data_IF_042454596948
#
_entry.id   IF_042454596948
#
_cell.length_a   1.000
_cell.length_b   1.000
_cell.length_c   1.000
_cell.angle_alpha   90.00
_cell.angle_beta   90.00
_cell.angle_gamma   90.00
#
_symmetry.space_group_name_H-M   'P 1'
#
loop_
_entity.id
_entity.type
_entity.pdbx_description
1 polymer ?
#
# COMPACT_ATOMS: atom_id res chain seq x y z
N UNK A 1 -11.70 5.81 21.17
CA UNK A 1 -10.33 6.05 21.58
C UNK A 1 -9.41 7.33 21.52
N UNK A 2 -9.90 7.99 20.55
CA UNK A 2 -8.98 9.17 20.31
C UNK A 2 -9.20 10.05 21.34
N UNK A 3 -10.22 10.30 21.67
CA UNK A 3 -10.43 11.08 23.19
C UNK A 3 -9.87 10.43 24.22
N UNK A 4 -9.22 9.36 24.65
CA UNK A 4 -8.85 9.02 25.51
C UNK A 4 -7.20 9.40 25.81
N UNK A 5 -6.64 9.01 23.88
CA UNK A 5 -5.12 9.82 23.78
C UNK A 5 -5.25 11.20 24.22
N UNK A 6 -5.85 11.69 23.44
CA UNK A 6 -5.89 13.38 24.10
C UNK A 6 -6.11 13.68 25.17
N UNK A 7 -6.65 13.23 25.92
CA UNK A 7 -6.87 13.23 27.65
C UNK A 7 -5.73 12.73 28.03
N UNK A 8 -4.92 11.54 28.26
CA UNK A 8 -4.16 11.40 28.12
C UNK A 8 -2.76 12.46 27.84
N UNK A 9 -2.71 12.99 27.02
CA UNK A 9 -1.61 13.97 26.55
C UNK A 9 -2.03 15.24 27.43
N UNK A 10 -3.69 15.68 27.30
CA UNK A 10 -3.61 16.83 28.41
C UNK A 10 -3.00 16.24 29.75
N UNK A 11 -3.03 15.18 30.25
CA UNK A 11 -2.51 14.86 31.91
C UNK A 11 -1.17 14.98 31.81
N UNK A 12 -0.88 14.46 30.81
CA UNK A 12 1.01 14.73 30.69
C UNK A 12 1.62 15.89 30.39
N UNK A 13 0.54 16.71 29.43
CA UNK A 13 0.77 18.47 29.81
C UNK A 13 0.71 19.16 31.30
N UNK A 14 -0.26 18.61 31.89
CA UNK A 14 -0.30 19.14 33.12
C UNK A 14 0.50 18.77 34.05
N UNK A 15 0.99 17.43 34.06
CA UNK A 15 2.13 17.19 34.92
C UNK A 15 3.38 17.48 34.61
N UNK A 16 3.47 18.23 33.24
CA UNK A 16 4.61 18.71 33.00
C UNK A 16 5.02 20.27 33.30
N UNK A 17 3.94 20.67 33.33
CA UNK A 17 3.56 22.26 34.13
C UNK A 17 4.07 21.96 35.55
N UNK A 18 3.50 21.63 35.83
CA UNK A 18 2.95 21.28 37.27
C UNK A 18 5.06 21.11 37.83
N UNK A 19 5.84 20.17 37.43
CA UNK A 19 6.88 20.18 37.84
C UNK A 19 7.68 21.07 37.43
N UNK A 20 7.47 22.15 36.21
CA UNK A 20 8.21 23.49 35.88
C UNK A 20 8.93 22.40 34.52
N UNK A 21 8.78 21.51 34.00
CA UNK A 21 9.52 20.65 33.07
C UNK A 21 9.14 21.75 31.21
N UNK A 22 9.59 22.71 31.32
CA UNK A 22 8.83 23.78 30.25
C UNK A 22 10.12 23.16 29.08
N UNK A 23 11.11 22.89 28.59
CA UNK A 23 11.98 22.24 27.85
C UNK A 23 11.61 20.72 27.72
N UNK A 24 10.94 20.21 28.54
CA UNK A 24 10.55 19.13 27.95
C UNK A 24 8.84 18.61 27.47
N UNK A 25 7.73 19.99 28.23
CA UNK A 25 6.92 19.83 27.39
C UNK A 25 6.77 20.81 26.13
N UNK A 26 8.11 21.68 25.72
CA UNK A 26 7.84 21.99 24.28
C UNK A 26 8.26 21.31 23.42
N UNK A 27 8.83 19.73 24.20
CA UNK A 27 9.97 18.88 22.89
C UNK A 27 8.58 17.75 22.77
N UNK A 28 8.24 17.40 24.07
CA UNK A 28 6.69 16.81 23.70
C UNK A 28 5.80 17.19 23.13
N UNK A 29 5.17 19.09 22.56
CA UNK A 29 4.26 19.27 22.10
C UNK A 29 4.78 19.04 20.78
N UNK A 30 6.33 19.49 20.36
CA UNK A 30 6.75 19.06 19.06
C UNK A 30 6.49 17.66 18.97
N UNK A 31 6.66 17.12 19.59
CA UNK A 31 7.35 15.51 19.09
C UNK A 31 5.21 14.62 19.05
N UNK A 32 4.07 15.37 19.58
CA UNK A 32 2.93 15.25 19.48
C UNK A 32 2.60 15.77 18.22
N UNK A 33 2.89 17.21 17.72
CA UNK A 33 2.87 17.65 16.87
C UNK A 33 3.06 17.00 15.45
N UNK A 34 4.44 16.82 15.28
CA UNK A 34 4.95 15.73 14.77
C UNK A 34 4.54 14.42 14.53
N UNK A 35 4.07 14.05 15.67
CA UNK A 35 3.06 12.77 15.55
C UNK A 35 1.81 12.56 14.79
N UNK A 36 0.96 13.41 14.86
CA UNK A 36 -0.30 14.05 14.00
C UNK A 36 0.18 14.48 12.76
N UNK A 37 1.16 15.25 12.80
CA UNK A 37 1.98 15.28 10.80
C UNK A 37 2.38 13.79 10.85
N UNK A 38 2.80 13.21 11.33
CA UNK A 38 2.92 11.43 10.84
C UNK A 38 1.32 10.99 10.54
N UNK A 39 0.63 11.04 10.68
CA UNK A 39 -0.36 11.07 9.38
C UNK A 39 -0.20 10.95 8.34
N UNK A 40 1.14 10.89 7.73
CA UNK A 40 2.01 11.04 6.86
C UNK A 40 3.17 9.77 7.41
N UNK A 41 2.94 8.93 6.67
CA UNK A 41 3.64 7.92 6.08
C UNK A 41 2.64 7.04 4.75
N UNK A 42 1.37 6.72 4.87
CA UNK A 42 1.24 5.84 3.69
C UNK A 42 0.87 6.92 2.79
N UNK A 43 0.85 8.30 1.99
CA UNK A 43 0.75 8.68 1.41
C UNK A 43 2.48 7.90 0.60
N UNK A 44 3.16 8.20 1.39
CA UNK A 44 4.47 7.69 1.30
C UNK A 44 4.75 6.67 0.54
N UNK A 45 4.08 5.66 1.06
CA UNK A 45 4.51 4.32 0.45
C UNK A 45 3.68 4.22 -0.68
N UNK A 46 1.88 4.54 -0.47
CA UNK A 46 1.29 4.58 -2.16
C UNK A 46 2.41 5.32 -3.14
N UNK A 47 2.48 6.65 -3.14
CA UNK A 47 3.62 7.00 -4.11
C UNK A 47 4.67 6.13 -4.64
N UNK A 48 5.18 5.75 -3.64
CA UNK A 48 6.69 4.80 -3.49
C UNK A 48 6.36 3.68 -4.47
N UNK A 49 5.46 2.70 -4.27
CA UNK A 49 4.80 1.52 -5.07
C UNK A 49 4.42 2.18 -6.70
N UNK A 50 3.77 3.68 -6.62
CA UNK A 50 3.18 3.96 -7.96
C UNK A 50 4.54 4.58 -9.22
N UNK A 51 5.72 4.79 -8.29
CA UNK A 51 6.95 5.25 -8.75
C UNK A 51 7.64 3.76 -9.55
N UNK A 52 7.90 2.79 -8.55
CA UNK A 52 8.12 1.55 -9.25
C UNK A 52 7.40 0.98 -10.53
N UNK A 53 5.92 1.14 -10.46
CA UNK A 53 5.17 1.38 -11.37
C UNK A 53 5.41 1.71 -13.16
N UNK A 54 5.69 3.41 -12.50
CA UNK A 54 5.63 4.33 -13.48
C UNK A 54 7.80 3.96 -14.66
N UNK A 55 8.21 3.82 -13.82
CA UNK A 55 9.72 2.89 -13.71
C UNK A 55 9.67 1.88 -14.71
N UNK A 56 9.10 0.81 -14.32
CA UNK A 56 8.58 -0.33 -14.78
C UNK A 56 9.89 -0.98 -13.77
N UNK A 57 10.17 -0.60 -12.36
CA UNK A 57 11.37 -1.30 -11.99
C UNK A 57 9.96 -2.58 -10.96
N UNK A 58 9.89 -3.29 -11.94
CA UNK A 58 9.42 -4.80 -11.17
C UNK A 58 9.65 -5.13 -9.78
N UNK A 59 11.42 -5.52 -10.07
CA UNK A 59 12.17 -6.09 -8.82
C UNK A 59 12.20 -4.72 -7.67
N UNK A 60 12.13 -3.87 -7.80
CA UNK A 60 11.86 -3.14 -6.51
C UNK A 60 10.48 -2.65 -5.96
N UNK A 61 9.55 -2.95 -7.09
CA UNK A 61 8.20 -3.34 -6.48
C UNK A 61 7.95 -4.58 -5.75
N UNK A 62 8.28 -5.77 -5.86
CA UNK A 62 8.07 -7.06 -5.12
C UNK A 62 9.06 -6.93 -3.66
N UNK A 63 10.34 -6.54 -4.35
CA UNK A 63 10.87 -6.71 -2.76
C UNK A 63 10.51 -5.26 -1.79
N UNK A 64 9.90 -4.05 -1.88
CA UNK A 64 9.20 -3.34 -1.08
C UNK A 64 7.67 -3.76 -0.88
N UNK A 65 6.87 -4.72 -1.74
CA UNK A 65 6.03 -5.33 -1.16
C UNK A 65 6.46 -6.40 0.12
N UNK A 66 6.84 -7.25 -0.03
CA UNK A 66 7.89 -8.15 0.98
C UNK A 66 8.59 -7.27 1.85
N UNK A 67 8.96 -6.03 1.58
CA UNK A 67 9.28 -5.37 2.79
C UNK A 67 8.52 -4.98 3.74
N UNK A 68 6.89 -4.88 3.17
CA UNK A 68 5.79 -4.33 3.72
C UNK A 68 5.02 -5.05 4.61
N UNK A 69 5.14 -6.66 3.78
CA UNK A 69 4.64 -7.82 4.75
C UNK A 69 5.63 -8.00 5.63
N UNK A 70 6.83 -8.55 5.41
CA UNK A 70 7.83 -8.38 7.14
C UNK A 70 7.21 -7.49 8.11
N UNK A 71 7.38 -6.25 7.51
CA UNK A 71 7.53 -4.87 8.77
C UNK A 71 5.91 -4.73 9.02
N UNK A 72 4.92 -5.02 8.22
CA UNK A 72 3.53 -4.58 9.10
C UNK A 72 2.57 -5.56 8.74
N UNK A 73 2.25 -6.49 7.72
CA UNK A 73 1.29 -7.56 7.26
C UNK A 73 1.71 -8.68 8.10
N UNK A 74 2.72 -9.39 8.75
CA UNK A 74 3.14 -10.41 9.31
C UNK A 74 2.56 -10.11 11.06
N UNK A 75 2.48 -8.58 11.60
CA UNK A 75 1.18 -8.53 12.70
C UNK A 75 0.17 -8.71 12.74
N UNK A 76 -0.59 -8.75 11.75
CA UNK A 76 -1.60 -8.68 11.46
C UNK A 76 -2.75 -10.35 11.68
N UNK A 77 -3.88 -10.10 12.29
CA UNK A 77 -4.48 -11.44 12.62
C UNK A 77 -4.71 -12.12 11.19
N UNK A 78 -4.98 -13.52 11.03
CA UNK A 78 -4.74 -14.01 9.76
C UNK A 78 -6.35 -13.68 9.43
N UNK A 79 -7.36 -12.97 9.61
CA UNK A 79 -8.30 -12.72 8.92
C UNK A 79 -7.85 -11.64 8.02
N UNK A 80 -7.16 -10.90 8.36
CA UNK A 80 -6.80 -9.73 7.16
C UNK A 80 -5.93 -10.07 6.08
N UNK A 81 -5.15 -11.35 6.07
CA UNK A 81 -4.47 -11.95 4.94
C UNK A 81 -5.27 -12.47 3.50
N UNK A 82 -6.28 -12.40 3.48
CA UNK A 82 -7.09 -12.57 2.48
C UNK A 82 -7.29 -10.68 1.70
N UNK A 83 -7.41 -10.36 2.40
CA UNK A 83 -7.37 -8.29 2.22
C UNK A 83 -5.96 -8.32 1.27
N UNK A 84 -5.03 -8.27 2.24
CA UNK A 84 -3.70 -8.41 1.76
C UNK A 84 -3.30 -8.96 0.28
N UNK A 85 -3.60 -10.47 0.13
CA UNK A 85 -3.19 -11.28 -0.68
C UNK A 85 -4.10 -10.65 -1.97
N UNK A 86 -5.40 -10.38 -2.18
CA UNK A 86 -6.00 -9.61 -3.08
C UNK A 86 -5.60 -7.78 -3.52
N UNK A 87 -4.91 -7.15 -2.43
CA UNK A 87 -3.88 -6.22 -2.56
C UNK A 87 -3.10 -6.14 -3.42
N UNK A 88 -2.47 -7.59 -3.46
CA UNK A 88 -0.86 -8.05 -4.09
C UNK A 88 -1.40 -8.12 -5.31
N UNK A 89 -2.46 -8.30 -5.27
CA UNK A 89 -2.79 -8.88 -6.62
C UNK A 89 -3.36 -7.96 -7.31
N UNK A 90 -4.47 -7.02 -6.82
CA UNK A 90 -4.50 -5.74 -7.71
C UNK A 90 -3.10 -5.16 -8.14
N UNK A 91 -2.32 -4.78 -7.25
CA UNK A 91 -1.23 -3.91 -7.63
C UNK A 91 -0.26 -4.23 -9.19
N UNK A 92 -0.46 -5.97 -8.62
CA UNK A 92 0.42 -6.75 -10.02
C UNK A 92 -0.37 -6.62 -11.27
N UNK A 93 -1.86 -6.41 -11.09
CA UNK A 93 -2.87 -6.66 -12.19
C UNK A 93 -2.75 -4.86 -13.07
N UNK A 94 -2.29 -3.69 -11.74
CA UNK A 94 -2.18 -2.40 -12.35
C UNK A 94 -1.27 -2.59 -12.90
N UNK A 95 0.64 -2.96 -12.47
CA UNK A 95 1.76 -2.92 -13.14
C UNK A 95 1.47 -3.48 -14.58
N UNK A 96 0.57 -4.68 -14.53
CA UNK A 96 0.81 -5.20 -15.83
C UNK A 96 -0.60 -4.13 -17.08
N UNK A 97 -1.45 -3.58 -16.40
CA UNK A 97 -2.07 -2.61 -17.41
C UNK A 97 -1.30 -1.43 -18.26
N UNK A 98 -0.57 -0.86 -16.81
CA UNK A 98 0.36 0.13 -17.22
C UNK A 98 1.38 0.07 -18.00
N UNK A 99 1.93 -1.24 -18.13
CA UNK A 99 3.12 -1.85 -19.30
C UNK A 99 2.12 -1.73 -20.64
N UNK A 100 1.18 -2.26 -20.60
CA UNK A 100 0.17 -2.08 -21.82
C UNK A 100 -0.16 -1.20 -21.66
N UNK A 101 -0.92 -0.28 -21.41
CA UNK A 101 -1.07 1.49 -21.68
C UNK A 101 0.22 2.42 -22.42
N UNK A 102 1.25 1.95 -21.66
CA UNK A 102 2.55 2.39 -22.28
C UNK A 102 3.14 2.01 -23.29
N UNK A 103 2.58 0.84 -23.99
CA UNK A 103 3.23 0.21 -25.37
C UNK A 103 4.97 -0.50 -24.73
N UNK A 104 4.78 -0.93 -23.88
CA UNK A 104 6.14 -1.74 -23.23
C UNK A 104 5.22 -2.87 -22.61
N UNK A 105 5.20 -4.24 -23.85
CA UNK A 105 4.56 -5.24 -23.81
C UNK A 105 5.88 -6.29 -23.19
N UNK A 106 7.22 -6.01 -23.61
CA UNK A 106 8.62 -6.63 -23.37
C UNK A 106 8.42 -6.44 -21.56
N UNK A 107 7.88 -5.76 -20.83
CA UNK A 107 7.74 -5.60 -19.55
C UNK A 107 6.57 -6.30 -18.87
N UNK A 108 5.66 -6.31 -19.53
CA UNK A 108 4.37 -7.42 -19.49
C UNK A 108 4.98 -8.96 -19.42
N UNK A 109 5.79 -9.20 -20.50
CA UNK A 109 6.48 -10.21 -20.88
C UNK A 109 7.63 -11.06 -19.40
N UNK A 110 8.78 -9.70 -18.87
CA UNK A 110 9.50 -9.99 -18.21
C UNK A 110 8.67 -10.27 -16.59
N UNK A 111 7.75 -9.44 -16.68
CA UNK A 111 7.09 -9.73 -15.33
C UNK A 111 6.53 -11.21 -15.52
N UNK A 112 5.73 -11.81 -16.03
CA UNK A 112 5.57 -13.43 -16.16
C UNK A 112 6.88 -14.31 -16.00
N UNK A 113 7.86 -13.50 -16.92
CA UNK A 113 9.19 -14.35 -16.89
C UNK A 113 9.43 -14.84 -15.58
N UNK A 114 9.48 -13.77 -15.00
CA UNK A 114 10.31 -13.60 -13.01
C UNK A 114 8.92 -14.56 -12.36
N UNK A 115 7.64 -13.93 -12.40
CA UNK A 115 6.51 -14.20 -11.62
C UNK A 115 5.88 -15.66 -11.59
N UNK A 116 5.83 -16.49 -12.88
CA UNK A 116 5.54 -17.68 -13.30
C UNK A 116 5.40 -18.44 -12.64
N UNK A 117 6.31 -18.89 -11.90
CA UNK A 117 6.22 -19.60 -10.85
C UNK A 117 5.55 -20.10 -9.57
N UNK A 118 5.32 -18.47 -9.15
CA UNK A 118 4.49 -18.10 -7.98
C UNK A 118 3.12 -18.20 -8.64
N UNK A 119 2.83 -17.65 -9.70
CA UNK A 119 1.64 -17.37 -9.88
C UNK A 119 0.68 -18.14 -10.97
N UNK A 120 1.44 -19.54 -11.44
CA UNK A 120 0.86 -20.48 -12.15
C UNK A 120 -0.18 -21.09 -11.43
N UNK A 121 0.17 -21.09 -10.36
CA UNK A 121 -0.66 -21.71 -9.80
C UNK A 121 -2.13 -21.30 -8.46
N UNK A 122 -2.22 -20.06 -9.09
CA UNK A 122 -3.45 -19.05 -8.43
C UNK A 122 -4.37 -18.79 -9.75
N UNK A 123 -5.54 -19.65 -10.14
CA UNK A 123 -6.68 -19.48 -10.21
C UNK A 123 -7.03 -18.60 -11.22
N UNK A 124 -6.52 -17.25 -10.26
CA UNK A 124 -7.06 -15.77 -10.92
C UNK A 124 -5.95 -15.11 -12.00
N UNK A 125 -5.44 -15.74 -12.00
CA UNK A 125 -4.13 -15.35 -12.53
C UNK A 125 -3.35 -15.94 -14.19
N UNK A 126 -4.77 -17.30 -14.52
CA UNK A 126 -4.80 -18.48 -15.35
C UNK A 126 -5.04 -17.68 -16.93
N UNK A 127 -6.11 -16.37 -17.01
CA UNK A 127 -6.66 -15.90 -18.31
C UNK A 127 -5.41 -14.32 -18.28
N UNK A 128 -4.80 -13.67 -17.16
CA UNK A 128 -4.03 -13.03 -17.51
C UNK A 128 -2.30 -13.27 -18.24
N UNK A 129 -2.01 -14.20 -18.14
CA UNK A 129 -1.11 -14.74 -19.00
C UNK A 129 -1.18 -14.93 -20.54
N UNK A 130 -2.92 -14.49 -20.93
CA UNK A 130 -2.77 -13.77 -22.14
C UNK A 130 -2.54 -12.73 -22.60
N UNK A 131 -2.25 -12.26 -21.99
CA UNK A 131 -2.61 -10.21 -21.96
C UNK A 131 -1.63 -9.53 -22.71
N UNK A 132 -0.22 -10.05 -22.62
CA UNK A 132 0.67 -9.22 -23.34
C UNK A 132 0.27 -9.78 -25.18
N UNK A 133 -0.57 -11.16 -25.04
CA UNK A 133 -0.64 -11.07 -26.73
C UNK A 133 -2.18 -10.83 -27.21
N UNK A 134 -2.91 -10.38 -26.51
CA UNK A 134 -3.49 -9.55 -27.17
C UNK A 134 -3.78 -8.60 -27.47
N UNK A 135 -4.17 -8.44 -29.08
CA UNK A 135 -4.17 -7.49 -29.59
C UNK A 135 -4.77 -5.97 -29.08
N UNK A 136 -5.99 -6.09 -28.81
CA UNK A 136 -6.93 -4.99 -28.24
C UNK A 136 -7.20 -5.60 -27.18
N UNK A 137 -6.61 -5.68 -25.49
CA UNK A 137 -7.14 -6.11 -24.52
C UNK A 137 -7.85 -4.97 -23.99
N UNK A 138 -7.79 -3.88 -24.11
CA UNK A 138 -9.09 -3.04 -23.32
C UNK A 138 -10.45 -3.14 -23.97
N UNK A 139 -10.67 -3.63 -24.97
CA UNK A 139 -11.64 -4.57 -25.68
C UNK A 139 -12.45 -5.25 -25.30
N UNK A 140 -11.23 -6.19 -24.47
CA UNK A 140 -11.63 -7.85 -24.38
C UNK A 140 -12.75 -7.38 -22.67
N UNK A 141 -13.88 -8.38 -22.82
CA UNK A 141 -14.61 -8.32 -21.38
C UNK A 141 -13.60 -8.71 -20.32
N UNK A 142 -13.11 -9.85 -20.52
CA UNK A 142 -12.44 -10.18 -19.12
C UNK A 142 -11.21 -9.30 -18.83
N UNK A 143 -10.88 -7.83 -19.29
CA UNK A 143 -9.73 -7.06 -19.00
C UNK A 143 -10.12 -5.47 -19.28
N UNK A 144 -11.38 -5.13 -19.91
CA UNK A 144 -11.73 -3.87 -20.23
C UNK A 144 -12.07 -3.09 -18.89
N UNK A 145 -12.67 -3.46 -18.02
CA UNK A 145 -12.57 -3.04 -16.14
C UNK A 145 -11.21 -2.57 -15.97
N UNK A 146 -10.57 -3.21 -16.01
CA UNK A 146 -8.91 -3.13 -15.18
C UNK A 146 -8.26 -1.96 -15.94
N UNK A 147 -8.38 -1.94 -17.06
CA UNK A 147 -8.06 -0.42 -18.20
C UNK A 147 -8.27 0.73 -17.42
N UNK A 148 -9.67 0.84 -17.41
CA UNK A 148 -10.61 2.54 -16.68
C UNK A 148 -9.80 2.73 -15.76
N UNK A 149 -9.49 4.19 -15.63
CA UNK A 149 -8.94 5.36 -14.64
C UNK A 149 -9.91 4.81 -13.35
N UNK A 150 -10.86 4.24 -13.06
CA UNK A 150 -11.93 4.24 -12.32
C UNK A 150 -11.72 3.36 -11.51
N UNK A 151 -11.25 1.93 -12.57
CA UNK A 151 -10.32 0.88 -11.34
C UNK A 151 -9.44 0.92 -10.71
N UNK A 152 -8.23 1.91 -11.73
CA UNK A 152 -7.18 1.98 -10.96
C UNK A 152 -6.90 2.96 -9.68
N UNK A 153 -7.80 4.20 -10.09
CA UNK A 153 -8.76 5.12 -8.55
C UNK A 153 -9.27 4.21 -7.47
N UNK A 154 -9.84 3.53 -7.30
CA UNK A 154 -10.55 2.95 -6.32
C UNK A 154 -9.25 1.87 -6.18
N UNK A 155 -8.64 1.08 -6.82
CA UNK A 155 -7.53 0.11 -6.13
C UNK A 155 -6.33 1.54 -5.68
N UNK A 156 -6.07 2.12 -5.86
CA UNK A 156 -5.01 3.25 -4.73
C UNK A 156 -6.17 3.86 -3.74
N UNK A 157 -6.85 4.05 -3.87
CA UNK A 157 -7.81 4.74 -2.55
C UNK A 157 -7.70 3.52 -1.53
N UNK A 158 -8.72 1.96 -2.13
CA UNK A 158 -8.72 1.06 -1.31
C UNK A 158 -7.32 0.64 -0.56
N UNK A 159 -5.47 0.50 -0.92
CA UNK A 159 -4.81 0.23 -0.78
C UNK A 159 -4.43 1.56 0.43
N UNK A 160 -4.49 2.38 0.34
CA UNK A 160 -4.39 3.50 0.99
C UNK A 160 -5.11 3.60 1.98
N UNK A 161 -6.07 3.32 1.95
CA UNK A 161 -7.43 3.49 3.09
C UNK A 161 -6.68 1.84 4.15
N UNK A 162 -6.33 1.00 3.52
CA UNK A 162 -6.03 -0.22 4.39
C UNK A 162 -4.93 0.05 5.00
N UNK A 163 -3.94 0.70 4.27
CA UNK A 163 -2.26 1.02 5.25
C UNK A 163 -2.66 2.04 6.14
N UNK A 164 -3.51 2.60 6.30
CA UNK A 164 -4.64 3.88 7.23
C UNK A 164 -5.35 3.27 8.33
N UNK A 165 -5.77 2.31 8.23
CA UNK A 165 -6.53 2.04 8.76
C UNK A 165 -5.47 0.56 9.94
N UNK A 166 -4.45 0.03 9.17
CA UNK A 166 -3.08 -0.58 9.36
C UNK A 166 -2.75 0.30 10.38
N UNK A 167 -2.20 1.36 9.86
CA UNK A 167 -0.95 2.27 10.93
C UNK A 167 -1.84 2.72 12.23
N UNK A 168 -3.64 2.85 12.23
CA UNK A 168 -4.08 3.35 13.43
C UNK A 168 -4.30 2.08 14.03
N UNK A 169 -4.19 1.03 13.79
CA UNK A 169 -4.77 -0.03 14.98
C UNK A 169 -3.14 0.02 15.20
N UNK A 170 -1.86 -0.39 14.57
CA UNK A 170 -0.78 -0.49 15.24
C UNK A 170 -0.56 0.57 16.59
N UNK A 171 -0.72 2.04 16.18
CA UNK A 171 -0.56 2.99 17.08
C UNK A 171 -1.67 2.77 18.30
N UNK A 172 -2.65 1.78 18.24
CA UNK A 172 -3.36 1.44 19.52
C UNK A 172 -2.57 0.79 20.15
N UNK A 173 -1.76 -0.23 19.48
CA UNK A 173 -1.41 -1.11 20.24
C UNK A 173 -0.15 -1.27 20.83
N UNK A 174 0.43 -0.25 20.57
CA UNK A 174 1.92 -0.01 21.12
C UNK A 174 1.74 0.61 22.36
#
# INVERSE_FOLDING_TARGET
MGAAVERTDELVREYLIFRGFTTTLKQFDADVKANKEKGFRVDKIVEQLQQFIQSFDLSGLRDYWVYLDRRLFSRLEDVYRPTVSKLKTSLYRYYLVYTIQTNRIDKAQEFFLKQASELQNQPEWKDWFLLPFLPTPDSNPAFAPYFSRQWADTFLVSLHNFLSVLFQCMHILS
#
